data_IF_202219390607
#
_entry.id   IF_202219390607
#
_cell.length_a   1.000
_cell.length_b   1.000
_cell.length_c   1.000
_cell.angle_alpha   90.00
_cell.angle_beta   90.00
_cell.angle_gamma   90.00
#
_symmetry.space_group_name_H-M   'P 1'
#
loop_
_entity.id
_entity.type
_entity.pdbx_description
1 polymer ?
#
# COMPACT_ATOMS: atom_id res chain seq x y z
N UNK A 1 -26.92 0.77 -30.59
CA UNK A 1 -27.18 -0.81 -30.36
C UNK A 1 -26.01 -1.46 -30.61
N UNK A 2 -25.20 -1.28 -31.30
CA UNK A 2 -24.02 -2.35 -31.85
C UNK A 2 -22.79 -1.63 -30.73
N UNK A 3 -22.76 -0.37 -30.90
CA UNK A 3 -21.50 -0.01 -30.28
C UNK A 3 -21.99 0.08 -28.81
N UNK A 4 -22.36 0.18 -27.81
CA UNK A 4 -22.49 0.23 -26.34
C UNK A 4 -22.43 -1.05 -25.93
N UNK A 5 -22.95 -2.06 -27.14
CA UNK A 5 -23.09 -3.74 -27.13
C UNK A 5 -21.56 -3.94 -26.53
N UNK A 6 -20.77 -3.68 -27.91
CA UNK A 6 -19.01 -3.34 -27.64
C UNK A 6 -18.45 -3.48 -27.22
N UNK A 7 -18.46 -2.19 -26.23
CA UNK A 7 -18.14 -1.61 -25.01
C UNK A 7 -18.06 -1.97 -23.71
N UNK A 8 -19.28 -2.83 -23.48
CA UNK A 8 -19.96 -3.29 -22.39
C UNK A 8 -19.04 -5.02 -22.41
N UNK A 9 -19.17 -5.50 -23.67
CA UNK A 9 -17.98 -7.08 -23.87
C UNK A 9 -16.48 -6.49 -23.42
N UNK A 10 -16.44 -5.55 -24.28
CA UNK A 10 -14.60 -5.03 -24.16
C UNK A 10 -14.45 -4.76 -22.68
N UNK A 11 -15.60 -4.27 -21.62
CA UNK A 11 -14.98 -3.84 -20.04
C UNK A 11 -15.19 -5.50 -19.45
N UNK A 12 -16.08 -6.48 -20.30
CA UNK A 12 -16.04 -7.55 -19.03
C UNK A 12 -14.62 -8.16 -19.63
N UNK A 13 -13.99 -8.28 -20.81
CA UNK A 13 -12.95 -9.18 -20.57
C UNK A 13 -11.68 -8.29 -20.39
N UNK A 14 -12.34 -7.17 -20.08
CA UNK A 14 -10.92 -6.34 -19.06
C UNK A 14 -11.06 -7.12 -17.83
N UNK A 15 -12.31 -7.10 -16.90
CA UNK A 15 -12.33 -7.25 -15.78
C UNK A 15 -11.76 -8.73 -15.57
N UNK A 16 -12.13 -9.66 -16.38
CA UNK A 16 -11.52 -11.19 -17.05
C UNK A 16 -10.50 -11.43 -16.82
N UNK A 17 -9.82 -10.48 -17.55
CA UNK A 17 -8.11 -10.37 -17.72
C UNK A 17 -7.52 -9.63 -16.11
N UNK A 18 -8.09 -9.17 -15.44
CA UNK A 18 -7.60 -8.26 -14.81
C UNK A 18 -7.85 -9.77 -13.14
N UNK A 19 -9.08 -10.62 -13.51
CA UNK A 19 -9.35 -11.69 -12.53
C UNK A 19 -7.96 -12.79 -12.45
N UNK A 20 -7.62 -12.55 -13.89
CA UNK A 20 -6.23 -14.03 -14.10
C UNK A 20 -5.13 -13.12 -13.51
N UNK A 21 -5.30 -11.91 -14.24
CA UNK A 21 -3.92 -11.26 -13.46
C UNK A 21 -3.45 -11.11 -11.74
N UNK A 22 -4.47 -11.27 -11.12
CA UNK A 22 -4.42 -11.52 -9.56
C UNK A 22 -4.14 -13.37 -8.78
N UNK A 23 -4.35 -13.88 -9.79
CA UNK A 23 -4.50 -15.37 -9.41
C UNK A 23 -5.74 -15.48 -8.83
N UNK A 24 -7.18 -15.02 -9.27
CA UNK A 24 -7.92 -16.07 -8.16
C UNK A 24 -8.76 -17.05 -8.94
N UNK A 25 -8.52 -17.93 -9.24
CA UNK A 25 -9.67 -19.27 -9.79
C UNK A 25 -10.82 -19.06 -9.68
N UNK A 26 -11.57 -19.06 -8.41
CA UNK A 26 -12.89 -19.11 -8.06
C UNK A 26 -13.24 -17.63 -8.14
N UNK A 27 -13.57 -16.41 -8.89
CA UNK A 27 -13.68 -15.14 -8.46
C UNK A 27 -15.04 -14.84 -7.95
N UNK A 28 -16.20 -14.98 -7.20
CA UNK A 28 -17.14 -14.19 -7.11
C UNK A 28 -17.63 -13.37 -7.11
N UNK A 29 -16.77 -12.25 -7.34
CA UNK A 29 -17.35 -10.92 -6.65
C UNK A 29 -17.19 -9.61 -7.71
N UNK A 30 -17.61 -10.19 -8.94
CA UNK A 30 -17.14 -9.48 -10.06
C UNK A 30 -17.65 -7.92 -9.96
N UNK A 31 -19.12 -7.72 -10.06
CA UNK A 31 -19.43 -6.55 -9.53
C UNK A 31 -18.76 -6.00 -8.49
N UNK A 32 -18.13 -5.50 -7.27
CA UNK A 32 -17.46 -5.10 -6.41
C UNK A 32 -16.12 -4.99 -7.01
N UNK A 33 -15.46 -5.97 -7.87
CA UNK A 33 -14.09 -5.77 -8.75
C UNK A 33 -14.24 -4.43 -9.43
N UNK A 34 -15.36 -4.41 -10.27
CA UNK A 34 -16.24 -3.61 -11.17
C UNK A 34 -16.07 -1.79 -10.49
N UNK A 35 -16.75 -2.34 -9.32
CA UNK A 35 -16.62 -0.45 -8.46
C UNK A 35 -15.71 -0.74 -8.26
N UNK A 36 -14.39 -1.23 -7.76
CA UNK A 36 -13.21 -1.13 -7.08
C UNK A 36 -12.50 -0.52 -8.69
N UNK A 37 -12.56 -0.77 -9.41
CA UNK A 37 -12.12 0.09 -10.73
C UNK A 37 -12.56 1.43 -11.54
N UNK A 38 -13.51 1.67 -10.93
CA UNK A 38 -14.04 2.78 -10.76
C UNK A 38 -14.15 3.82 -10.08
N UNK A 39 -12.94 4.67 -10.04
CA UNK A 39 -12.53 5.89 -8.85
C UNK A 39 -13.70 6.97 -8.99
N UNK A 40 -13.78 7.13 -7.98
CA UNK A 40 -14.96 8.37 -7.79
C UNK A 40 -14.74 9.34 -8.83
N UNK A 41 -13.30 9.73 -9.53
CA UNK A 41 -13.01 10.82 -10.52
C UNK A 41 -13.68 10.14 -12.21
N UNK A 42 -14.01 9.23 -12.33
CA UNK A 42 -15.07 9.01 -13.45
C UNK A 42 -15.98 8.75 -13.13
N UNK A 43 -17.16 8.45 -12.14
CA UNK A 43 -18.04 8.63 -11.96
C UNK A 43 -18.39 10.13 -11.72
N UNK A 44 -18.16 10.82 -11.53
CA UNK A 44 -17.94 12.16 -11.22
C UNK A 44 -18.41 13.12 -12.91
N UNK A 45 -17.87 12.48 -14.01
CA UNK A 45 -17.77 12.70 -14.89
C UNK A 45 -18.60 12.11 -16.06
N UNK A 46 -19.14 11.41 -15.66
CA UNK A 46 -20.36 10.58 -16.02
C UNK A 46 -21.21 11.35 -16.50
N UNK A 47 -22.27 10.64 -17.08
CA UNK A 47 -23.15 11.09 -17.93
C UNK A 47 -24.76 10.38 -17.02
N UNK A 48 -24.00 10.02 -16.11
CA UNK A 48 -25.74 9.48 -15.27
C UNK A 48 -26.48 10.37 -14.13
N UNK A 49 -27.21 10.36 -13.16
CA UNK A 49 -28.07 11.30 -12.98
C UNK A 49 -27.25 11.52 -11.71
N UNK A 50 -27.65 12.69 -10.90
CA UNK A 50 -26.67 12.84 -9.66
C UNK A 50 -26.81 11.62 -8.46
N UNK A 51 -28.11 10.82 -8.37
CA UNK A 51 -28.58 9.96 -7.18
C UNK A 51 -27.32 8.69 -7.72
N UNK A 52 -27.42 7.65 -9.07
CA UNK A 52 -27.22 7.25 -9.55
C UNK A 52 -25.08 7.60 -9.20
N UNK A 53 -24.98 8.97 -9.28
CA UNK A 53 -23.31 9.15 -8.85
C UNK A 53 -23.17 9.13 -7.48
N UNK A 54 -23.68 9.43 -6.47
CA UNK A 54 -23.52 9.35 -5.47
C UNK A 54 -23.89 8.06 -4.56
N UNK A 55 -24.75 6.84 -4.84
CA UNK A 55 -25.14 5.96 -4.68
C UNK A 55 -23.32 5.13 -5.54
N UNK A 56 -23.07 5.12 -6.50
CA UNK A 56 -21.73 5.14 -6.73
C UNK A 56 -20.19 5.25 -6.10
N UNK A 57 -20.15 6.42 -5.95
CA UNK A 57 -19.53 6.62 -4.67
C UNK A 57 -19.13 6.40 -3.25
N UNK A 58 -20.82 6.15 -3.04
CA UNK A 58 -20.77 5.75 -1.58
C UNK A 58 -20.16 4.06 -1.49
N UNK A 59 -20.37 3.51 -2.92
CA UNK A 59 -20.30 1.65 -3.17
C UNK A 59 -18.94 1.88 -3.21
N UNK A 60 -18.25 2.77 -3.59
CA UNK A 60 -16.61 2.20 -3.98
C UNK A 60 -16.07 2.65 -2.14
N UNK A 61 -16.22 4.17 -1.94
CA UNK A 61 -15.46 4.25 -0.82
C UNK A 61 -16.08 3.29 0.74
N UNK A 62 -17.16 2.58 0.70
CA UNK A 62 -17.57 1.65 1.21
C UNK A 62 -16.71 -0.14 1.17
N UNK A 63 -16.47 -0.04 0.14
CA UNK A 63 -15.26 -0.79 -0.43
C UNK A 63 -13.74 -0.93 0.33
N UNK A 64 -13.26 0.35 -0.20
CA UNK A 64 -11.89 0.69 -0.20
C UNK A 64 -11.82 1.15 1.28
N UNK A 65 -13.00 1.43 2.45
CA UNK A 65 -13.17 1.38 4.00
C UNK A 65 -12.99 -0.33 4.47
N UNK A 66 -13.74 -1.40 3.63
CA UNK A 66 -13.69 -2.61 4.05
C UNK A 66 -12.12 -2.92 3.67
N UNK A 67 -11.62 -2.61 2.72
CA UNK A 67 -10.53 -3.60 2.40
C UNK A 67 -8.86 -2.85 3.15
N UNK A 68 -9.24 -1.23 3.86
CA UNK A 68 -8.24 -0.74 4.47
C UNK A 68 -8.71 -1.74 5.93
N UNK A 69 -9.81 -1.64 6.60
CA UNK A 69 -9.78 -2.40 7.53
C UNK A 69 -9.10 -4.15 7.38
N UNK A 70 -9.56 -4.65 6.99
CA UNK A 70 -8.77 -6.46 5.76
C UNK A 70 -7.09 -5.95 6.24
N UNK A 71 -6.69 -5.04 5.12
CA UNK A 71 -5.78 -5.05 5.02
C UNK A 71 -4.58 -4.96 6.60
N UNK A 72 -5.24 -3.86 7.38
CA UNK A 72 -4.87 -3.46 8.42
C UNK A 72 -4.81 -4.49 9.81
N UNK A 73 -5.99 -5.63 9.56
CA UNK A 73 -5.84 -6.84 10.47
C UNK A 73 -4.56 -7.78 9.77
N UNK A 74 -4.50 -7.78 8.52
CA UNK A 74 -3.69 -8.81 8.25
C UNK A 74 -2.31 -8.38 8.09
N UNK A 75 -2.01 -7.51 8.09
CA UNK A 75 -0.75 -6.68 8.55
C UNK A 75 -0.30 -6.72 10.17
N UNK A 76 -1.11 -6.49 10.87
CA UNK A 76 -0.78 -6.87 12.00
C UNK A 76 -0.41 -8.22 12.33
N UNK A 77 -1.55 -9.03 12.27
CA UNK A 77 -1.19 -10.42 12.11
C UNK A 77 -0.12 -10.51 11.30
N UNK A 78 0.68 -10.57 10.45
CA UNK A 78 1.51 -11.28 10.07
C UNK A 78 2.57 -10.41 10.68
N UNK A 79 2.61 -9.49 11.17
CA UNK A 79 3.79 -8.75 11.77
C UNK A 79 4.25 -9.47 13.11
N UNK A 80 3.05 -9.71 13.76
CA UNK A 80 2.57 -10.01 15.33
C UNK A 80 3.32 -11.56 15.35
N UNK A 81 3.22 -12.81 14.11
CA UNK A 81 3.84 -13.89 14.19
C UNK A 81 5.49 -13.79 13.27
N UNK A 82 5.59 -12.95 12.47
CA UNK A 82 6.72 -12.86 12.55
C UNK A 82 8.16 -11.98 13.41
N UNK A 83 8.08 -11.53 14.15
CA UNK A 83 8.66 -10.53 15.23
C UNK A 83 7.94 -10.58 16.38
N UNK A 84 8.26 -11.74 16.99
CA UNK A 84 8.01 -12.52 18.83
C UNK A 84 8.61 -12.08 19.55
N UNK A 85 9.72 -11.25 19.39
CA UNK A 85 10.60 -10.08 20.52
C UNK A 85 10.36 -8.65 20.30
N UNK A 86 9.78 -8.46 18.78
CA UNK A 86 9.24 -6.59 18.60
C UNK A 86 8.90 -6.46 19.88
N UNK A 87 8.84 -4.81 20.14
CA UNK A 87 8.03 -4.12 20.97
C UNK A 87 6.56 -3.79 20.44
N UNK A 88 5.91 -2.80 20.75
CA UNK A 88 4.30 -2.45 20.47
C UNK A 88 4.82 -1.19 19.66
N UNK A 89 5.82 -0.33 19.78
CA UNK A 89 6.42 0.82 18.54
C UNK A 89 6.87 0.19 17.78
N UNK A 90 7.85 -0.48 17.51
CA UNK A 90 8.33 -1.35 16.31
C UNK A 90 6.94 -1.86 15.68
N UNK A 91 6.40 -2.91 16.34
CA UNK A 91 5.29 -3.50 15.39
C UNK A 91 4.19 -2.02 14.42
N UNK A 92 4.08 -1.07 15.47
CA UNK A 92 3.01 0.17 14.80
C UNK A 92 4.45 0.78 13.42
N UNK A 93 5.35 0.72 14.06
CA UNK A 93 6.59 1.52 13.22
C UNK A 93 6.33 0.65 11.62
N UNK A 94 6.91 -0.60 11.25
CA UNK A 94 6.70 -1.72 10.41
C UNK A 94 5.60 -1.54 9.73
N UNK A 95 4.41 -1.86 10.51
CA UNK A 95 2.89 -1.62 9.72
C UNK A 95 2.60 -0.20 9.04
N UNK A 96 3.44 1.55 9.70
CA UNK A 96 2.99 1.90 9.43
C UNK A 96 3.96 2.15 7.52
N UNK A 97 4.82 1.96 7.53
CA UNK A 97 5.37 1.68 6.33
C UNK A 97 5.19 0.29 5.45
N UNK A 98 4.73 -0.69 5.85
CA UNK A 98 3.75 -1.30 4.63
C UNK A 98 2.33 -0.92 4.36
N UNK A 99 1.61 -0.40 5.14
CA UNK A 99 0.35 0.50 4.86
C UNK A 99 0.40 1.84 4.14
N UNK A 100 1.52 2.63 3.91
CA UNK A 100 1.57 3.92 3.88
C UNK A 100 1.09 4.28 2.24
N UNK A 101 0.71 5.38 1.53
CA UNK A 101 0.29 5.79 0.85
C UNK A 101 1.17 5.58 -0.42
N UNK A 102 2.63 5.11 -0.05
CA UNK A 102 3.49 5.28 -1.28
C UNK A 102 3.65 3.67 -1.50
N UNK A 103 3.86 3.04 -0.51
CA UNK A 103 3.55 1.54 -0.62
C UNK A 103 2.75 0.96 -1.23
N UNK A 104 1.33 1.72 -1.02
CA UNK A 104 -0.04 1.13 -1.15
C UNK A 104 -0.20 1.27 -2.83
N UNK A 105 0.47 2.64 -3.21
CA UNK A 105 0.48 2.65 -4.44
C UNK A 105 1.07 1.95 -5.48
N UNK A 106 2.14 1.48 -5.29
CA UNK A 106 3.44 0.31 -5.32
C UNK A 106 2.98 -0.65 -5.67
N UNK A 107 2.18 -1.53 -4.82
CA UNK A 107 1.02 -1.93 -4.93
C UNK A 107 0.20 -2.55 -6.01
N UNK A 108 -0.54 -1.25 -6.10
CA UNK A 108 -1.59 -0.62 -7.11
C UNK A 108 -1.19 -1.03 -8.83
N UNK A 109 0.30 -0.31 -8.17
CA UNK A 109 0.98 -0.56 -9.94
C UNK A 109 1.59 -2.00 -10.22
N UNK A 110 1.85 -2.47 -9.04
CA UNK A 110 2.30 -4.23 -9.59
C UNK A 110 1.17 -4.71 -9.73
N UNK A 111 0.19 -4.53 -9.77
CA UNK A 111 -1.45 -4.72 -9.79
C UNK A 111 -2.14 -4.84 -11.82
N UNK A 112 -0.89 -3.42 -11.93
CA UNK A 112 -1.59 -3.33 -13.42
C UNK A 112 -2.67 -2.44 -12.87
N UNK A 113 -2.82 -1.58 -11.78
CA UNK A 113 -4.53 -0.89 -11.89
C UNK A 113 -4.58 0.03 -12.53
N UNK A 114 -3.08 0.96 -13.08
CA UNK A 114 -3.53 1.96 -14.28
C UNK A 114 -4.09 1.30 -15.77
N UNK A 115 -3.93 0.42 -15.76
CA UNK A 115 -4.17 -0.33 -17.15
C UNK A 115 -5.16 -0.74 -17.16
N UNK A 116 -6.38 -1.09 -16.14
CA UNK A 116 -7.54 -1.67 -15.76
C UNK A 116 -8.28 -0.33 -15.23
N UNK A 117 -7.85 0.64 -14.70
CA UNK A 117 -8.88 1.32 -13.78
C UNK A 117 -9.52 2.20 -14.78
N UNK A 118 -10.97 2.88 -14.28
CA UNK A 118 -11.71 3.94 -15.24
C UNK A 118 -11.12 4.88 -14.30
N UNK A 119 -10.40 6.07 -15.06
CA UNK A 119 -10.20 7.53 -13.84
C UNK A 119 -10.70 8.60 -15.34
N UNK A 120 -10.96 9.92 -14.16
CA UNK A 120 -11.33 11.06 -14.46
C UNK A 120 -10.55 11.35 -16.11
N UNK A 121 -10.77 12.50 -16.95
CA UNK A 121 -10.15 12.46 -18.11
C UNK A 121 -8.98 13.57 -17.50
N UNK A 122 -9.03 14.18 -16.49
CA UNK A 122 -7.67 15.53 -16.28
C UNK A 122 -6.79 14.52 -15.28
N UNK A 123 -7.08 13.19 -15.03
CA UNK A 123 -6.31 12.27 -14.44
C UNK A 123 -5.46 11.35 -15.63
N UNK A 124 -6.01 11.37 -16.62
CA UNK A 124 -4.80 10.66 -17.61
C UNK A 124 -4.35 10.83 -18.19
N UNK A 125 -3.00 10.16 -18.10
CA UNK A 125 -1.56 10.80 -18.73
C UNK A 125 -0.71 11.09 -17.66
N UNK A 126 -1.19 11.55 -16.15
CA UNK A 126 -0.60 12.37 -15.52
C UNK A 126 0.23 11.09 -14.72
N UNK A 127 1.54 11.39 -14.19
CA UNK A 127 2.73 10.80 -13.93
C UNK A 127 2.08 10.08 -12.91
N UNK A 128 2.82 8.41 -12.45
CA UNK A 128 1.36 7.76 -11.18
C UNK A 128 2.21 7.86 -10.01
N UNK A 129 3.20 8.76 -9.95
CA UNK A 129 3.63 9.14 -8.68
C UNK A 129 3.61 10.38 -8.07
N UNK A 130 2.81 10.98 -9.01
CA UNK A 130 1.66 12.38 -8.98
C UNK A 130 0.01 12.03 -8.41
N UNK A 131 -0.01 10.74 -8.30
CA UNK A 131 -1.35 9.89 -8.17
C UNK A 131 -1.36 9.07 -7.13
N UNK A 132 -0.22 8.97 -6.45
CA UNK A 132 -0.04 7.99 -5.37
C UNK A 132 -1.30 8.06 -4.08
N UNK A 133 -1.84 8.71 -4.03
CA UNK A 133 -3.06 9.09 -3.21
C UNK A 133 -4.40 8.17 -3.85
N UNK A 134 -4.40 8.51 -4.63
CA UNK A 134 -5.41 7.79 -5.81
C UNK A 134 -5.54 6.19 -5.96
N UNK A 135 -4.08 5.91 -6.47
CA UNK A 135 -3.96 4.22 -6.30
C UNK A 135 -3.84 3.41 -5.00
N UNK A 136 -3.15 4.33 -3.72
CA UNK A 136 -3.53 3.34 -2.18
C UNK A 136 -4.91 3.29 -2.54
N UNK A 137 -6.25 4.38 -2.38
CA UNK A 137 -7.26 4.33 -2.17
C UNK A 137 -7.92 2.99 -2.92
N UNK A 138 -7.37 2.88 -3.99
CA UNK A 138 -8.11 2.26 -5.36
C UNK A 138 -7.45 0.78 -5.11
N UNK A 139 -6.48 0.27 -4.40
CA UNK A 139 -6.00 -0.31 -3.88
C UNK A 139 -6.71 -1.60 -2.62
N UNK A 140 -6.86 -0.24 -1.81
CA UNK A 140 -7.37 -0.69 -0.68
C UNK A 140 -9.42 -1.03 -1.34
N UNK A 141 -9.60 -0.67 -2.04
CA UNK A 141 -11.09 -0.93 -2.91
C UNK A 141 -10.51 -2.44 -3.14
N UNK A 142 -9.79 -2.76 -4.57
CA UNK A 142 -9.79 -4.12 -4.95
C UNK A 142 -9.60 -4.81 -4.06
N UNK A 143 -8.86 -4.65 -2.94
CA UNK A 143 -8.43 -5.96 -1.80
C UNK A 143 -9.80 -6.36 -1.20
N UNK A 144 -10.66 -5.07 -1.05
CA UNK A 144 -12.02 -5.36 0.07
C UNK A 144 -12.75 -6.03 -1.65
N UNK A 145 -12.61 -5.70 -2.91
CA UNK A 145 -13.23 -6.97 -3.63
C UNK A 145 -12.89 -7.88 -3.81
N UNK A 146 -11.72 -8.71 -3.48
CA UNK A 146 -10.90 -9.87 -3.59
C UNK A 146 -11.13 -10.62 -2.27
N UNK A 147 -10.96 -9.69 -0.93
CA UNK A 147 -11.62 -10.09 0.17
C UNK A 147 -12.73 -11.04 0.02
N UNK A 148 -14.20 -10.04 -0.47
CA UNK A 148 -15.70 -10.27 -1.08
C UNK A 148 -15.39 -11.96 -1.96
N UNK A 149 -14.27 -11.50 -2.78
CA UNK A 149 -14.24 -12.66 -3.71
C UNK A 149 -13.58 -13.68 -3.63
N UNK A 150 -12.88 -14.37 -2.50
CA UNK A 150 -12.64 -15.01 -1.64
C UNK A 150 -13.98 -15.59 -0.37
N UNK A 151 -15.31 -14.98 -0.99
CA UNK A 151 -16.25 -14.76 0.07
C UNK A 151 -15.86 -15.16 1.32
N UNK A 152 -15.15 -13.93 1.71
CA UNK A 152 -14.78 -13.59 3.03
C UNK A 152 -13.85 -14.36 4.01
N UNK A 153 -13.22 -15.21 3.45
CA UNK A 153 -12.19 -16.16 3.81
C UNK A 153 -10.81 -15.40 4.11
N UNK A 154 -10.72 -14.96 5.29
CA UNK A 154 -9.59 -14.00 5.69
C UNK A 154 -8.25 -14.56 5.49
N UNK A 155 -8.45 -16.66 5.80
CA UNK A 155 -7.01 -16.79 5.45
C UNK A 155 -6.36 -16.95 3.85
N UNK A 156 -7.48 -16.68 2.97
CA UNK A 156 -6.96 -16.87 1.61
C UNK A 156 -6.50 -15.21 1.56
N UNK A 157 -7.17 -14.64 1.85
CA UNK A 157 -7.16 -13.21 1.48
C UNK A 157 -5.45 -12.52 1.82
N UNK A 158 -5.44 -13.02 3.39
CA UNK A 158 -4.33 -13.06 4.03
C UNK A 158 -2.80 -13.53 3.29
N UNK A 159 -2.91 -14.95 2.70
CA UNK A 159 -2.00 -15.17 2.14
C UNK A 159 -1.63 -14.83 1.15
N UNK A 160 -2.87 -14.60 -0.09
CA UNK A 160 -2.46 -13.66 -1.45
C UNK A 160 -2.28 -12.64 -1.20
N UNK A 161 -2.28 -11.70 -0.30
CA UNK A 161 -1.58 -10.06 -0.13
C UNK A 161 -0.31 -10.69 0.71
N UNK A 162 0.00 -11.23 1.32
CA UNK A 162 1.53 -11.84 1.92
C UNK A 162 2.31 -12.09 1.04
N UNK A 163 2.03 -13.39 -0.01
CA UNK A 163 2.75 -13.76 -1.06
C UNK A 163 3.08 -12.74 -1.94
N UNK A 164 2.47 -11.63 -2.17
CA UNK A 164 2.22 -11.26 -3.34
C UNK A 164 3.10 -9.92 -3.13
N UNK A 165 3.00 -9.04 -2.03
CA UNK A 165 3.16 -7.90 -1.98
C UNK A 165 3.68 -8.16 -0.51
N UNK A 166 3.33 -8.33 1.08
CA UNK A 166 4.08 -8.14 2.02
C UNK A 166 5.28 -8.58 2.13
N UNK A 167 5.33 -9.95 1.95
CA UNK A 167 6.35 -10.53 2.13
C UNK A 167 8.09 -9.75 1.45
N UNK A 168 8.29 -9.56 0.50
CA UNK A 168 8.75 -8.52 -0.42
C UNK A 168 8.96 -7.58 0.04
N UNK A 169 7.91 -6.62 0.42
CA UNK A 169 7.76 -5.17 0.61
C UNK A 169 8.69 -5.21 2.22
N UNK A 170 8.65 -5.93 2.88
CA UNK A 170 8.82 -6.29 4.32
C UNK A 170 9.96 -6.90 4.47
N UNK A 171 10.64 -7.53 3.64
CA UNK A 171 12.34 -7.87 3.27
C UNK A 171 12.75 -6.29 2.63
N UNK A 172 12.18 -5.51 2.01
CA UNK A 172 12.97 -4.85 1.52
C UNK A 172 13.14 -3.43 2.59
N UNK A 173 12.60 -3.49 3.59
CA UNK A 173 12.01 -2.48 4.74
C UNK A 173 13.13 -2.80 5.88
N UNK A 174 13.01 -3.85 5.96
CA UNK A 174 14.47 -4.72 7.17
C UNK A 174 15.99 -4.54 6.03
N UNK A 175 16.12 -5.00 5.46
CA UNK A 175 17.84 -4.30 4.46
C UNK A 175 17.77 -2.60 4.41
N UNK A 176 16.91 -1.95 4.51
CA UNK A 176 17.05 -0.94 4.42
C UNK A 176 17.71 0.13 6.00
N UNK A 177 16.61 -0.38 6.78
CA UNK A 177 17.27 -0.27 8.39
C UNK A 177 18.76 -1.07 8.30
N UNK A 178 18.72 -2.31 8.23
CA UNK A 178 20.45 -2.81 8.33
C UNK A 178 21.56 -1.69 7.90
N UNK A 179 21.00 -1.28 6.46
CA UNK A 179 21.98 -0.69 6.02
C UNK A 179 22.13 0.79 6.18
N UNK A 180 20.72 1.59 6.82
CA UNK A 180 21.21 2.46 8.12
C UNK A 180 21.94 2.45 9.29
N UNK A 181 21.84 0.99 10.21
CA UNK A 181 22.59 1.06 11.24
C UNK A 181 24.05 1.02 10.62
N UNK A 182 24.33 0.33 9.44
CA UNK A 182 25.68 -0.06 9.36
C UNK A 182 26.55 1.21 8.72
N UNK A 183 26.17 2.41 8.12
CA UNK A 183 26.14 3.72 8.33
C UNK A 183 26.09 4.61 8.87
N UNK A 184 25.43 4.19 10.17
CA UNK A 184 25.33 5.10 11.35
C UNK A 184 26.30 4.57 12.24
N UNK A 185 26.83 3.22 12.34
CA UNK A 185 28.26 2.94 12.73
C UNK A 185 29.61 3.93 12.20
N UNK A 186 29.52 3.40 10.84
CA UNK A 186 30.67 4.41 10.21
C UNK A 186 30.28 6.09 10.14
N UNK A 187 29.42 6.88 11.01
CA UNK A 187 29.64 8.05 10.72
C UNK A 187 29.40 7.99 12.87
N UNK A 188 29.77 7.12 13.38
CA UNK A 188 29.75 7.17 14.82
C UNK A 188 31.31 8.20 14.69
N UNK A 189 31.30 9.56 14.87
CA UNK A 189 32.20 10.73 15.38
C UNK A 189 31.58 10.34 16.97
N UNK A 190 33.23 10.18 17.67
CA UNK A 190 33.09 9.98 19.41
C UNK A 190 33.43 11.49 19.35
N UNK A 191 32.81 12.30 20.24
CA UNK A 191 32.73 13.27 20.88
C UNK A 191 33.74 13.77 20.65
N UNK A 192 35.05 13.47 21.00
CA UNK A 192 36.16 14.56 20.29
C UNK A 192 36.19 14.55 19.40
N UNK A 193 36.01 13.70 18.11
CA UNK A 193 36.37 14.18 16.78
C UNK A 193 35.08 15.13 16.68
N UNK A 194 33.90 14.72 17.10
CA UNK A 194 33.08 16.27 16.50
C UNK A 194 33.39 17.36 17.22
N UNK A 195 34.32 17.38 18.62
CA UNK A 195 34.41 18.33 19.14
C UNK A 195 35.98 19.08 18.06
N UNK A 196 36.76 18.42 17.79
CA UNK A 196 37.92 18.58 16.87
C UNK A 196 37.14 19.62 15.40
N UNK A 197 36.17 18.76 14.78
CA UNK A 197 35.55 19.62 13.42
C UNK A 197 35.15 20.96 13.79
N UNK A 198 34.73 21.34 14.94
CA UNK A 198 34.29 22.93 15.32
C UNK A 198 35.40 23.86 16.17
N UNK A 199 35.89 23.32 16.16
CA UNK A 199 37.79 23.62 16.69
C UNK A 199 37.42 24.11 18.37
N UNK A 200 37.14 23.07 18.87
CA UNK A 200 36.49 22.90 20.09
C UNK A 200 37.69 21.69 21.14
N UNK A 201 38.32 21.59 20.20
CA UNK A 201 39.83 20.30 20.32
C UNK A 201 40.38 20.46 22.56
N UNK A 202 39.86 21.74 23.12
CA UNK A 202 40.25 21.58 24.38
C UNK A 202 38.78 21.59 25.13
N UNK A 203 38.17 21.08 24.73
CA UNK A 203 36.49 21.55 25.71
C UNK A 203 37.12 20.35 26.91
N UNK A 204 36.61 20.43 28.04
CA UNK A 204 36.89 19.76 29.38
C UNK A 204 36.28 18.41 28.96
N UNK A 205 36.44 17.26 29.13
CA UNK A 205 35.60 16.28 29.28
C UNK A 205 34.94 16.57 30.66
N UNK A 206 34.02 15.95 30.85
CA UNK A 206 33.07 16.28 32.15
C UNK A 206 32.67 14.85 32.60
N UNK A 207 33.16 13.67 31.81
CA UNK A 207 32.72 12.48 32.06
C UNK A 207 31.20 12.05 32.10
N UNK A 208 30.34 12.70 31.14
CA UNK A 208 28.87 12.61 30.90
C UNK A 208 28.23 12.51 30.01
N UNK A 209 29.24 12.51 28.50
CA UNK A 209 28.96 11.81 27.59
C UNK A 209 28.71 10.54 27.40
N UNK A 210 27.76 9.97 26.60
CA UNK A 210 27.41 9.05 26.43
C UNK A 210 28.51 8.10 25.42
N UNK A 211 29.69 6.91 25.90
CA UNK A 211 30.68 6.38 24.78
C UNK A 211 31.68 6.13 25.42
N UNK A 212 31.82 6.79 26.69
CA UNK A 212 33.37 6.17 27.58
C UNK A 212 33.34 5.89 28.75
N UNK A 213 32.45 4.60 28.84
CA UNK A 213 32.28 3.42 29.71
C UNK A 213 32.88 1.85 28.86
N UNK A 214 33.72 2.00 28.34
CA UNK A 214 34.16 0.99 28.14
C UNK A 214 35.09 0.34 29.71
N UNK A 215 34.43 -0.66 30.32
CA UNK A 215 35.22 -1.77 31.31
C UNK A 215 33.88 -2.70 31.69
#
# INVERSE_FOLDING_TARGET
MTQLYNQKQQRQQQIQAFIKGIGISEFQATEALEIALRHPSFIYESNVDRQTKDFQEKAYRRLAHLGDAILGAIVTDYLYERFPESTQGELTEDKQSLVDKAQLSEFAIKLNLPEFCLLGKSLKGKPLNEQERLFAEMFEAVLGAVYLGFKRDFSQVSSWLIKRFLADALDEIINDEEDDEENFEDMSLDTRDYLGMIGLENFPDYGWAPGDDDD
#
